data_IF_794182704017
#
_entry.id   IF_794182704017
#
_cell.length_a   1.000
_cell.length_b   1.000
_cell.length_c   1.000
_cell.angle_alpha   90.00
_cell.angle_beta   90.00
_cell.angle_gamma   90.00
#
_symmetry.space_group_name_H-M   'P 1'
#
loop_
_entity.id
_entity.type
_entity.pdbx_description
1 polymer ?
#
# COMPACT_ATOMS: atom_id res chain seq x y z
N UNK A 1 -18.31 -1.92 -34.14
CA UNK A 1 -18.69 -2.55 -33.06
C UNK A 1 -19.04 -1.86 -31.68
N UNK A 2 -20.33 -1.61 -31.47
CA UNK A 2 -20.78 -0.81 -30.34
C UNK A 2 -21.17 -1.68 -29.40
N UNK A 3 -21.08 -1.20 -28.26
CA UNK A 3 -21.36 -2.20 -27.20
C UNK A 3 -22.42 -0.97 -26.23
N UNK A 4 -23.42 -2.11 -26.51
CA UNK A 4 -24.90 -1.36 -25.82
C UNK A 4 -25.04 -1.75 -24.34
N UNK A 5 -24.79 -0.56 -23.58
CA UNK A 5 -24.76 -0.27 -21.92
C UNK A 5 -26.05 -0.57 -21.71
N UNK A 6 -27.34 -0.28 -22.23
CA UNK A 6 -28.76 -0.65 -21.99
C UNK A 6 -29.15 -2.06 -22.08
N UNK A 7 -28.46 -3.09 -22.02
CA UNK A 7 -28.53 -4.60 -22.03
C UNK A 7 -28.36 -5.29 -20.91
N UNK A 8 -29.10 -5.61 -19.80
CA UNK A 8 -28.97 -6.18 -18.39
C UNK A 8 -28.34 -7.59 -18.77
N UNK A 9 -26.98 -7.70 -18.24
CA UNK A 9 -26.56 -8.63 -17.97
C UNK A 9 -26.87 -9.54 -16.63
N UNK A 10 -27.07 -10.88 -17.47
CA UNK A 10 -27.61 -11.98 -16.23
C UNK A 10 -26.93 -12.27 -14.74
N UNK A 11 -25.48 -11.58 -14.58
CA UNK A 11 -24.35 -11.87 -13.45
C UNK A 11 -25.11 -11.07 -12.01
N UNK A 12 -25.99 -9.98 -12.38
CA UNK A 12 -26.08 -9.21 -11.09
C UNK A 12 -27.95 -9.39 -10.14
N UNK A 13 -27.12 -10.75 -9.87
CA UNK A 13 -28.67 -11.37 -8.67
C UNK A 13 -28.79 -10.12 -7.37
N UNK A 14 -29.52 -9.06 -7.92
CA UNK A 14 -30.20 -8.61 -6.47
C UNK A 14 -31.96 -9.02 -7.10
N UNK A 15 -32.46 -9.92 -7.56
CA UNK A 15 -33.98 -9.74 -7.91
C UNK A 15 -34.48 -10.54 -6.83
N UNK A 16 -35.28 -9.62 -5.42
CA UNK A 16 -36.10 -9.77 -4.68
C UNK A 16 -37.25 -10.87 -5.39
N UNK A 17 -37.06 -12.32 -5.23
CA UNK A 17 -38.26 -13.01 -5.12
C UNK A 17 -39.73 -12.13 -4.36
N UNK A 18 -40.93 -12.21 -5.66
CA UNK A 18 -41.63 -11.70 -4.71
C UNK A 18 -42.88 -12.64 -4.51
N UNK A 19 -43.11 -12.75 -3.29
CA UNK A 19 -44.07 -13.84 -3.14
C UNK A 19 -45.09 -13.93 -3.45
N UNK A 20 -45.48 -14.72 -3.61
CA UNK A 20 -47.37 -15.12 -3.87
C UNK A 20 -48.28 -15.00 -2.95
N UNK A 21 -49.11 -14.18 -3.11
CA UNK A 21 -50.46 -14.17 -2.38
C UNK A 21 -50.85 -15.19 -1.36
N UNK A 22 -50.28 -15.50 -0.07
CA UNK A 22 -50.45 -16.38 0.29
C UNK A 22 -49.21 -17.13 0.88
N UNK A 23 -48.10 -16.86 0.44
CA UNK A 23 -46.51 -17.55 0.93
C UNK A 23 -45.86 -16.86 2.07
N UNK A 24 -45.97 -17.41 3.11
CA UNK A 24 -45.43 -16.75 4.97
C UNK A 24 -43.51 -17.17 3.94
N UNK A 25 -42.91 -16.43 4.28
CA UNK A 25 -41.42 -16.41 3.97
C UNK A 25 -41.22 -16.68 5.95
N UNK A 26 -40.64 -17.82 5.69
CA UNK A 26 -39.98 -18.13 7.23
C UNK A 26 -38.58 -17.93 6.85
N UNK A 27 -38.00 -17.02 6.52
CA UNK A 27 -36.08 -16.04 6.45
C UNK A 27 -36.39 -15.23 8.04
N UNK A 28 -35.26 -15.54 8.58
CA UNK A 28 -35.20 -14.95 10.08
C UNK A 28 -34.72 -13.35 9.27
N UNK A 29 -35.09 -12.56 9.67
CA UNK A 29 -35.12 -10.58 9.24
C UNK A 29 -33.56 -10.45 9.49
N UNK A 30 -33.11 -10.54 8.54
CA UNK A 30 -31.54 -9.64 8.46
C UNK A 30 -31.54 -8.67 9.68
N UNK A 31 -30.83 -9.10 10.55
CA UNK A 31 -30.46 -8.29 11.85
C UNK A 31 -30.14 -7.19 11.43
N UNK A 32 -31.10 -5.70 11.94
CA UNK A 32 -31.37 -4.31 11.64
C UNK A 32 -30.07 -3.94 12.30
N UNK A 33 -28.74 -3.66 11.53
CA UNK A 33 -27.46 -2.83 12.49
C UNK A 33 -27.94 -1.52 12.74
N UNK A 34 -28.55 -1.49 13.73
CA UNK A 34 -29.20 -0.15 13.91
C UNK A 34 -27.78 0.78 14.35
N UNK A 35 -27.21 1.52 13.64
CA UNK A 35 -25.56 2.59 13.63
C UNK A 35 -25.54 3.28 14.59
N UNK A 36 -26.66 3.63 15.19
CA UNK A 36 -26.97 4.91 16.04
C UNK A 36 -27.77 4.02 17.33
N UNK A 37 -27.16 2.64 17.85
CA UNK A 37 -27.99 1.95 19.18
C UNK A 37 -27.31 3.16 20.56
N UNK A 38 -28.11 4.10 20.54
CA UNK A 38 -27.47 5.09 22.19
C UNK A 38 -27.81 4.31 23.13
N UNK A 39 -28.32 2.75 22.88
CA UNK A 39 -28.96 2.54 24.36
C UNK A 39 -27.94 1.19 25.17
N UNK A 40 -26.85 0.99 24.04
CA UNK A 40 -25.71 0.98 24.16
C UNK A 40 -24.44 0.94 25.07
N UNK A 41 -24.27 0.28 26.73
CA UNK A 41 -23.57 1.27 27.13
C UNK A 41 -22.46 1.35 27.24
N UNK A 42 -21.73 2.64 27.62
CA UNK A 42 -19.96 2.33 26.73
C UNK A 42 -19.42 1.46 27.35
N UNK A 43 -19.53 0.57 28.56
CA UNK A 43 -18.78 -0.71 29.03
C UNK A 43 -19.22 -1.76 27.80
N UNK A 44 -20.22 -2.03 27.33
CA UNK A 44 -20.49 -2.83 26.39
C UNK A 44 -19.98 -2.54 25.11
N UNK A 45 -19.98 -0.91 24.59
CA UNK A 45 -20.06 -0.94 23.30
C UNK A 45 -18.04 -0.82 23.42
N UNK A 46 -17.31 -0.70 24.46
CA UNK A 46 -15.89 -1.35 24.75
C UNK A 46 -15.58 -2.29 24.59
N UNK A 47 -16.10 -3.06 25.28
CA UNK A 47 -16.48 -4.95 25.04
C UNK A 47 -16.52 -5.27 23.62
N UNK A 48 -16.87 -4.71 23.03
CA UNK A 48 -17.22 -4.97 21.55
C UNK A 48 -15.65 -4.32 20.46
N UNK A 49 -15.40 -3.38 20.92
CA UNK A 49 -14.71 -2.65 20.06
C UNK A 49 -12.63 -3.23 20.86
N UNK A 50 -12.42 -4.13 20.75
CA UNK A 50 -11.01 -4.33 20.63
C UNK A 50 -10.25 -3.18 20.54
N UNK A 51 -9.32 -2.40 20.84
CA UNK A 51 -8.55 -1.13 19.91
C UNK A 51 -7.50 -2.23 19.08
N UNK A 52 -7.78 -2.21 18.26
CA UNK A 52 -6.56 -2.46 17.24
C UNK A 52 -5.52 -2.11 17.66
N UNK A 53 -4.31 -2.92 17.92
CA UNK A 53 -2.91 -2.55 18.93
C UNK A 53 -2.35 -1.62 17.55
N UNK A 54 -1.96 -0.22 18.10
CA UNK A 54 -1.34 0.49 17.57
C UNK A 54 -0.33 0.15 16.85
N UNK A 55 0.62 0.29 15.68
CA UNK A 55 1.51 -0.05 14.72
C UNK A 55 2.47 0.88 15.38
N UNK A 56 4.06 0.02 15.68
CA UNK A 56 4.84 0.84 15.85
C UNK A 56 5.27 2.36 15.16
N UNK A 57 5.65 3.11 15.61
CA UNK A 57 6.23 4.31 15.26
C UNK A 57 7.95 3.90 15.07
N UNK A 58 7.75 4.91 13.59
CA UNK A 58 10.02 5.22 13.77
C UNK A 58 10.24 6.22 14.56
N UNK A 59 11.00 5.69 15.37
CA UNK A 59 11.77 6.67 16.48
C UNK A 59 13.21 6.93 17.00
N UNK A 60 14.08 5.86 15.51
CA UNK A 60 15.32 5.72 15.53
C UNK A 60 15.34 4.45 14.13
N UNK A 61 16.25 3.92 14.17
CA UNK A 61 17.23 2.76 13.48
C UNK A 61 16.09 1.56 13.56
N UNK A 62 15.66 1.02 12.73
CA UNK A 62 14.95 -0.26 12.88
C UNK A 62 15.32 -1.02 11.88
N UNK A 63 15.45 -2.97 12.27
CA UNK A 63 15.17 -3.58 10.69
C UNK A 63 14.04 -4.05 10.55
N UNK A 64 13.42 -3.68 9.77
CA UNK A 64 12.17 -4.92 9.56
C UNK A 64 12.07 -6.19 9.22
N UNK A 65 11.51 -7.19 9.64
CA UNK A 65 11.38 -8.53 9.65
C UNK A 65 10.23 -9.21 9.58
N UNK A 66 10.21 -10.51 9.75
CA UNK A 66 8.94 -11.09 9.86
C UNK A 66 8.31 -11.29 10.74
N UNK A 67 8.77 -11.07 12.06
CA UNK A 67 8.40 -10.40 13.38
C UNK A 67 7.68 -9.00 13.46
N UNK A 68 8.71 -8.27 12.98
CA UNK A 68 8.64 -6.84 12.84
C UNK A 68 7.85 -6.39 11.34
N UNK A 69 6.95 -6.89 10.89
CA UNK A 69 6.65 -7.00 9.70
C UNK A 69 6.28 -5.06 8.83
N UNK A 70 5.97 -4.30 9.71
CA UNK A 70 5.37 -3.71 9.69
C UNK A 70 6.04 -1.82 10.52
N UNK A 71 6.28 -0.87 10.27
CA UNK A 71 6.46 0.18 11.22
C UNK A 71 6.34 1.65 10.04
N UNK A 72 5.60 2.29 11.50
CA UNK A 72 4.73 3.88 10.56
C UNK A 72 5.59 5.06 10.50
N UNK A 73 5.95 5.41 9.53
CA UNK A 73 6.51 7.25 10.00
C UNK A 73 5.27 8.31 10.58
N UNK A 74 6.29 9.14 11.53
CA UNK A 74 5.97 10.11 11.97
C UNK A 74 5.02 10.76 11.10
N UNK A 75 3.82 11.76 11.05
CA UNK A 75 3.62 12.92 10.20
C UNK A 75 4.94 13.61 9.74
N UNK A 76 5.61 14.30 10.49
CA UNK A 76 6.53 15.03 10.07
C UNK A 76 7.65 14.00 9.83
N UNK A 77 8.29 13.12 9.44
CA UNK A 77 9.47 12.14 8.61
C UNK A 77 7.93 11.80 7.53
N UNK A 78 7.13 11.88 7.27
CA UNK A 78 5.91 11.84 6.04
C UNK A 78 5.78 12.98 5.17
N UNK A 79 6.41 14.20 5.66
CA UNK A 79 5.94 15.56 5.15
C UNK A 79 7.37 16.47 4.87
N UNK A 80 8.37 16.37 5.73
CA UNK A 80 9.22 16.82 5.70
C UNK A 80 10.25 16.85 4.27
N UNK A 81 10.42 17.22 3.47
CA UNK A 81 11.80 17.32 2.07
C UNK A 81 11.49 15.71 1.73
N UNK A 82 12.10 14.93 1.69
CA UNK A 82 12.71 13.38 1.14
C UNK A 82 12.61 12.46 2.02
N UNK A 83 12.29 10.63 1.32
CA UNK A 83 13.22 10.02 1.68
C UNK A 83 14.17 9.48 0.78
N UNK A 84 15.35 9.31 1.52
CA UNK A 84 16.16 7.91 0.39
C UNK A 84 16.21 7.19 0.85
N UNK A 85 16.37 5.89 -0.62
CA UNK A 85 16.16 4.79 -0.20
C UNK A 85 17.43 4.48 -1.35
N UNK A 86 18.66 3.83 -0.77
CA UNK A 86 19.49 3.06 -0.75
C UNK A 86 19.30 1.62 -0.91
N UNK A 87 20.47 0.60 -1.94
CA UNK A 87 20.07 -0.22 -2.61
C UNK A 87 19.43 -0.72 -3.32
N UNK A 88 18.75 -0.01 -3.71
CA UNK A 88 17.46 -0.76 -4.87
C UNK A 88 17.71 -0.19 -6.12
N UNK A 89 17.61 -2.16 -7.11
CA UNK A 89 17.78 -2.16 -8.45
C UNK A 89 16.93 -1.84 -9.07
N UNK A 90 15.48 -1.68 -8.27
CA UNK A 90 14.11 -1.55 -9.14
C UNK A 90 13.62 -1.01 -7.65
N UNK A 91 12.25 -0.25 -8.77
CA UNK A 91 11.25 0.06 -7.90
C UNK A 91 9.87 0.20 -8.79
N UNK A 92 8.66 -0.44 -8.12
CA UNK A 92 7.68 0.31 -9.39
C UNK A 92 6.25 0.96 -8.05
N UNK A 93 6.11 1.70 -9.34
CA UNK A 93 4.76 3.20 -8.21
C UNK A 93 3.12 2.77 -8.79
N UNK A 94 2.27 3.24 -7.73
CA UNK A 94 1.33 3.19 -8.04
C UNK A 94 0.86 4.57 -8.14
N UNK A 95 0.02 6.05 -8.84
CA UNK A 95 -0.12 6.97 -7.90
C UNK A 95 -1.64 6.76 -7.67
N UNK A 96 -2.19 8.14 -6.87
CA UNK A 96 -3.59 7.66 -6.61
C UNK A 96 -4.71 8.03 -7.67
N UNK A 97 -4.32 8.64 -9.01
CA UNK A 97 -5.32 8.56 -10.14
C UNK A 97 -4.74 6.94 -10.90
N UNK A 98 -3.92 5.81 -10.38
CA UNK A 98 -4.24 4.33 -10.29
C UNK A 98 -3.26 4.43 -11.68
N UNK A 99 -2.35 5.25 -12.35
CA UNK A 99 -1.50 5.37 -12.99
C UNK A 99 -0.35 4.70 -12.41
N UNK A 100 0.75 3.54 -12.96
CA UNK A 100 1.80 2.93 -12.05
C UNK A 100 2.60 3.01 -13.34
N UNK A 101 3.94 1.99 -13.05
CA UNK A 101 4.65 2.05 -13.99
C UNK A 101 6.14 1.35 -13.04
N UNK A 102 7.32 1.27 -13.35
CA UNK A 102 8.32 0.38 -12.86
C UNK A 102 9.42 1.01 -13.86
N UNK A 103 10.74 1.13 -12.89
CA UNK A 103 12.12 1.16 -13.22
C UNK A 103 13.01 0.67 -12.48
N UNK A 104 14.36 0.21 -13.64
CA UNK A 104 15.19 -0.52 -13.45
C UNK A 104 16.70 0.21 -13.46
N UNK A 105 17.62 0.09 -12.14
CA UNK A 105 18.60 1.50 -12.34
C UNK A 105 19.50 1.10 -13.56
N UNK A 106 19.76 2.24 -14.61
CA UNK A 106 20.32 2.27 -15.07
C UNK A 106 19.25 2.52 -16.79
N UNK A 107 17.93 2.34 -16.42
CA UNK A 107 17.00 2.52 -17.40
C UNK A 107 16.49 3.37 -17.24
N UNK A 108 15.88 4.40 -18.29
CA UNK A 108 15.06 5.74 -18.41
C UNK A 108 13.34 4.87 -19.28
N UNK A 109 12.88 5.82 -17.46
CA UNK A 109 11.33 5.63 -17.76
C UNK A 109 10.92 6.65 -18.54
N UNK A 110 10.05 6.91 -19.97
CA UNK A 110 9.61 7.44 -20.08
C UNK A 110 8.65 8.44 -19.47
N UNK A 111 8.20 8.36 -18.53
CA UNK A 111 6.70 8.84 -17.42
C UNK A 111 6.70 8.57 -16.55
N UNK A 112 8.03 9.44 -15.44
CA UNK A 112 8.33 9.14 -13.81
C UNK A 112 6.96 9.85 -13.35
N UNK A 113 6.45 9.58 -12.87
CA UNK A 113 5.77 10.02 -11.96
C UNK A 113 5.63 11.47 -11.07
N UNK A 114 4.89 12.24 -11.25
CA UNK A 114 4.98 13.85 -11.44
C UNK A 114 4.10 14.65 -10.75
N UNK A 115 3.85 15.53 -9.79
CA UNK A 115 3.03 16.28 -9.62
C UNK A 115 3.51 18.01 -9.83
N UNK A 116 2.66 18.81 -10.07
CA UNK A 116 2.81 20.13 -10.33
C UNK A 116 4.23 20.22 -10.72
N UNK A 117 5.01 19.48 -11.86
CA UNK A 117 6.53 19.34 -12.40
C UNK A 117 6.98 18.75 -11.05
N UNK A 118 7.04 18.53 -10.36
CA UNK A 118 8.02 17.50 -9.29
C UNK A 118 7.60 16.28 -9.56
N UNK A 119 8.99 15.47 -9.32
CA UNK A 119 9.32 14.31 -9.27
C UNK A 119 8.22 13.94 -7.93
N UNK A 120 7.71 12.79 -7.85
CA UNK A 120 7.07 12.45 -6.63
C UNK A 120 8.06 10.78 -6.18
N UNK A 121 8.50 10.60 -7.27
CA UNK A 121 9.98 9.05 -7.10
C UNK A 121 10.84 9.41 -8.40
N UNK A 122 12.38 9.34 -8.20
CA UNK A 122 13.11 9.08 -8.92
C UNK A 122 14.20 8.65 -8.77
N UNK A 123 15.47 7.85 -9.18
CA UNK A 123 16.63 7.63 -9.42
C UNK A 123 17.43 9.07 -9.05
N UNK A 124 18.49 9.08 -8.19
CA UNK A 124 19.24 10.27 -8.05
C UNK A 124 20.92 9.91 -7.73
N UNK A 125 21.63 9.60 -9.11
CA UNK A 125 22.56 8.75 -8.76
C UNK A 125 22.25 7.57 -8.50
N UNK A 126 22.68 6.66 -7.46
CA UNK A 126 22.54 5.28 -7.26
C UNK A 126 21.45 5.42 -5.83
N UNK A 127 20.80 6.39 -5.31
CA UNK A 127 19.46 6.39 -4.51
C UNK A 127 18.03 6.66 -5.29
N UNK A 128 17.46 6.20 -4.74
CA UNK A 128 16.14 6.28 -5.28
C UNK A 128 15.20 7.42 -4.20
N UNK A 129 15.24 8.73 -4.59
CA UNK A 129 14.01 10.19 -3.52
C UNK A 129 12.89 9.84 -3.68
N UNK A 130 12.85 9.63 -2.63
CA UNK A 130 10.55 10.21 -2.27
C UNK A 130 10.66 11.18 -1.92
N UNK A 131 9.86 12.11 -2.64
CA UNK A 131 9.91 13.01 -2.64
C UNK A 131 8.37 13.71 -1.58
N UNK A 132 7.97 13.82 -0.43
CA UNK A 132 6.97 14.28 -0.01
C UNK A 132 6.27 15.57 0.03
N UNK A 133 6.29 16.57 -0.02
CA UNK A 133 5.21 17.26 -0.60
C UNK A 133 4.04 16.84 -1.06
N UNK A 134 3.89 16.34 -1.88
CA UNK A 134 2.77 15.52 -2.54
C UNK A 134 2.98 14.21 -2.72
N UNK A 135 3.18 13.36 -1.32
CA UNK A 135 3.21 12.07 -1.23
C UNK A 135 1.60 11.67 -1.15
N UNK A 136 0.57 12.49 -1.03
CA UNK A 136 -0.79 12.04 -0.93
C UNK A 136 -1.09 12.30 -2.54
N UNK A 137 -0.44 11.98 -3.33
CA UNK A 137 -0.32 11.55 -5.01
C UNK A 137 0.07 10.38 -5.34
N UNK A 138 0.72 9.93 -4.63
CA UNK A 138 1.60 8.11 -4.62
C UNK A 138 0.32 7.49 -3.86
N UNK A 139 0.03 6.51 -4.03
CA UNK A 139 -0.43 5.69 -3.46
C UNK A 139 0.42 4.33 -2.75
N UNK A 140 1.07 3.74 -3.48
CA UNK A 140 1.89 2.81 -2.81
C UNK A 140 3.41 3.03 -3.88
N UNK A 141 4.98 2.45 -2.85
CA UNK A 141 5.61 2.23 -4.13
C UNK A 141 6.45 0.87 -3.50
N UNK A 142 6.78 0.29 -3.91
CA UNK A 142 7.57 -1.04 -4.30
C UNK A 142 8.56 -0.85 -4.63
N UNK A 143 10.09 -1.30 -3.70
CA UNK A 143 11.54 -1.04 -3.54
C UNK A 143 12.11 -2.79 -3.78
N UNK A 144 12.97 -3.02 -4.63
CA UNK A 144 13.42 -4.35 -4.82
C UNK A 144 14.77 -3.98 -5.10
N UNK A 145 15.73 -4.84 -4.55
CA UNK A 145 17.73 -5.02 -4.32
C UNK A 145 17.84 -6.19 -4.99
N UNK A 146 19.04 -6.39 -5.38
CA UNK A 146 19.35 -7.64 -5.77
C UNK A 146 20.66 -8.61 -4.68
N UNK A 147 19.90 -8.94 -4.05
CA UNK A 147 20.36 -9.21 -2.63
C UNK A 147 21.15 -8.70 -1.72
N UNK A 148 20.97 -7.40 -1.13
CA UNK A 148 21.90 -6.68 -0.01
C UNK A 148 20.17 -6.26 0.75
N UNK A 149 20.54 -4.80 1.07
CA UNK A 149 20.17 -4.50 2.40
C UNK A 149 19.69 -2.97 1.59
N UNK A 150 18.18 -2.72 1.35
CA UNK A 150 17.57 -1.56 1.37
C UNK A 150 17.48 -0.88 2.57
N UNK A 151 18.41 0.53 2.34
CA UNK A 151 18.15 1.19 3.58
C UNK A 151 17.26 2.35 3.32
N UNK A 152 16.37 2.94 3.90
CA UNK A 152 15.52 3.73 4.02
C UNK A 152 15.39 5.10 4.94
N UNK A 153 16.37 6.10 4.46
CA UNK A 153 16.27 7.14 5.43
C UNK A 153 15.30 8.45 5.87
N UNK A 154 15.01 8.75 6.78
CA UNK A 154 14.26 9.79 7.12
C UNK A 154 14.35 11.15 7.37
N UNK A 155 13.66 12.24 7.46
CA UNK A 155 14.01 13.41 7.84
C UNK A 155 14.30 12.80 9.29
N UNK A 156 15.59 13.93 10.07
CA UNK A 156 16.05 13.67 11.11
C UNK A 156 17.17 12.46 11.37
N UNK A 157 17.09 11.37 10.23
CA UNK A 157 17.88 10.41 10.08
C UNK A 157 17.90 9.33 10.50
N UNK A 158 16.71 8.87 11.03
CA UNK A 158 15.95 7.88 11.43
C UNK A 158 16.02 6.95 9.87
N UNK A 159 15.91 5.21 9.91
CA UNK A 159 16.53 4.18 9.08
C UNK A 159 15.47 3.26 9.63
N UNK A 160 15.26 2.59 8.12
CA UNK A 160 14.47 1.53 8.60
C UNK A 160 15.58 0.54 6.93
N UNK A 161 15.67 -0.38 8.04
CA UNK A 161 16.48 -1.61 7.31
C UNK A 161 15.94 -2.74 6.50
N UNK A 162 15.81 -3.12 5.40
CA UNK A 162 14.98 -4.67 4.84
C UNK A 162 16.10 -5.21 4.45
N UNK A 163 16.51 -6.53 4.75
CA UNK A 163 17.47 -7.50 4.02
C UNK A 163 16.45 -8.18 3.09
N UNK A 164 16.86 -8.03 1.53
CA UNK A 164 16.25 -8.57 0.52
C UNK A 164 16.29 -10.04 0.10
N UNK A 165 17.26 -10.71 1.04
CA UNK A 165 17.35 -11.84 0.84
C UNK A 165 17.22 -12.49 -0.19
N UNK A 166 18.16 -12.13 -1.69
CA UNK A 166 18.63 -12.78 -2.74
C UNK A 166 17.29 -12.18 -3.44
N UNK A 167 16.46 -11.57 -2.92
CA UNK A 167 15.38 -10.44 -3.99
C UNK A 167 14.28 -11.16 -3.64
N UNK A 168 14.11 -11.72 -2.74
CA UNK A 168 12.71 -12.82 -1.95
C UNK A 168 11.78 -11.96 -1.64
N UNK A 169 12.37 -10.95 -0.83
CA UNK A 169 11.61 -9.61 0.28
C UNK A 169 12.11 -8.46 -0.79
N UNK A 170 11.08 -7.24 -0.42
CA UNK A 170 10.87 -5.84 -0.90
C UNK A 170 10.31 -5.25 -0.07
N UNK A 171 11.01 -3.74 0.03
CA UNK A 171 10.24 -2.89 1.13
C UNK A 171 8.96 -2.47 0.23
N UNK A 172 8.24 -2.39 0.40
CA UNK A 172 7.05 -1.63 0.15
C UNK A 172 6.24 -0.41 1.10
N UNK A 173 6.38 0.92 0.30
CA UNK A 173 5.56 1.96 1.33
C UNK A 173 4.12 1.99 0.77
N UNK A 174 3.19 2.29 1.66
CA UNK A 174 1.85 2.49 1.63
C UNK A 174 1.40 4.31 1.98
N UNK A 175 0.56 4.90 1.28
CA UNK A 175 0.20 6.16 1.98
C UNK A 175 -0.78 5.86 2.19
N UNK A 176 -1.00 6.19 3.35
CA UNK A 176 -2.76 5.89 4.23
C UNK A 176 -2.61 7.34 4.82
N UNK A 177 -4.03 8.21 4.28
CA UNK A 177 -3.90 9.46 4.83
C UNK A 177 -3.17 9.82 4.70
N UNK A 178 -2.04 11.01 5.33
CA UNK A 178 -1.29 11.88 4.98
C UNK A 178 0.03 11.00 6.13
N UNK A 179 -0.24 9.51 6.11
CA UNK A 179 1.62 9.30 6.88
C UNK A 179 1.48 7.80 5.88
N UNK A 180 2.99 7.55 5.52
CA UNK A 180 3.29 6.48 5.29
C UNK A 180 3.38 5.35 5.79
N UNK A 181 3.14 4.17 5.79
CA UNK A 181 4.01 2.82 6.40
C UNK A 181 5.00 2.24 5.61
N UNK A 182 6.12 1.23 6.06
CA UNK A 182 7.00 1.06 5.53
C UNK A 182 6.21 -0.56 5.89
N UNK A 183 6.82 -1.22 5.05
CA UNK A 183 6.58 -2.69 5.25
C UNK A 183 7.55 -3.41 4.31
N UNK A 184 8.00 -4.96 4.93
CA UNK A 184 8.69 -5.52 4.34
C UNK A 184 7.75 -6.55 3.83
N UNK A 185 7.75 -7.32 2.52
CA UNK A 185 6.69 -8.08 1.72
C UNK A 185 7.75 -8.95 0.86
N UNK A 186 7.00 -10.38 0.86
CA UNK A 186 7.85 -11.58 -0.36
C UNK A 186 7.30 -10.54 -1.52
N UNK A 187 8.35 -10.99 -2.46
CA UNK A 187 8.45 -10.09 -3.78
C UNK A 187 7.22 -11.16 -4.43
N UNK A 188 6.72 -11.83 -4.40
CA UNK A 188 5.63 -12.96 -4.73
C UNK A 188 4.51 -12.37 -4.57
N UNK A 189 4.37 -11.98 -3.16
CA UNK A 189 2.77 -11.31 -2.82
C UNK A 189 2.22 -10.10 -3.63
N UNK A 190 3.29 -8.98 -3.90
CA UNK A 190 3.27 -7.70 -4.31
C UNK A 190 2.83 -8.20 -6.11
N UNK A 191 3.15 -9.49 -6.58
CA UNK A 191 2.58 -9.51 -8.00
C UNK A 191 4.12 -8.87 -8.68
N UNK A 192 5.52 -8.65 -7.85
CA UNK A 192 6.23 -8.58 -9.29
C UNK A 192 7.52 -9.83 -9.51
N UNK A 193 6.15 -10.23 -10.52
CA UNK A 193 6.41 -11.30 -11.92
C UNK A 193 8.25 -10.52 -12.71
N UNK A 194 9.15 -10.25 -11.41
CA UNK A 194 10.15 -10.07 -12.59
C UNK A 194 10.74 -11.68 -12.67
N UNK A 195 11.14 -11.62 -14.21
CA UNK A 195 12.11 -12.82 -14.62
C UNK A 195 13.44 -12.04 -13.85
N UNK A 196 14.19 -12.44 -12.85
CA UNK A 196 15.15 -12.30 -12.82
C UNK A 196 15.76 -13.51 -13.59
N UNK A 197 16.10 -12.85 -15.31
CA UNK A 197 16.76 -13.65 -15.69
C UNK A 197 17.97 -13.49 -14.89
N UNK A 198 18.83 -14.64 -14.46
CA UNK A 198 19.98 -14.34 -13.61
C UNK A 198 21.08 -13.73 -14.97
N UNK A 199 21.59 -13.06 -14.67
CA UNK A 199 22.64 -12.44 -15.66
C UNK A 199 23.50 -13.89 -16.28
N UNK A 200 23.42 -13.86 -17.89
CA UNK A 200 23.73 -15.01 -18.42
C UNK A 200 25.06 -14.87 -17.88
N UNK A 201 25.50 -16.28 -17.52
CA UNK A 201 26.96 -16.70 -17.97
C UNK A 201 27.07 -17.12 -19.62
#
# INVERSE_FOLDING_TARGET
MSLDLLSPRPDIVFLRRRLRQGEIDTTPAPATIDFLDLSTTPEEAAEKHQPVPAKPVLTGAVTLTTALPVIRLTARQSAIGSLTVTGVNYFAWETRGRASGGVRRGRTEPRMPAFAKRPLIEFVGDDVVVGLRHVAELRRVIFAGEGGIITLTAHGGAQILVDTAGGTMVLHLAVIGQVIEARIEPAVDVGLEFSIAPAGR
#
